data_IF_558355946444
#
_entry.id   IF_558355946444
#
_cell.length_a   1.000
_cell.length_b   1.000
_cell.length_c   1.000
_cell.angle_alpha   90.00
_cell.angle_beta   90.00
_cell.angle_gamma   90.00
#
_symmetry.space_group_name_H-M   'P 1'
#
loop_
_entity.id
_entity.type
_entity.pdbx_description
1 polymer ?
#
# COMPACT_ATOMS: atom_id res chain seq x y z
N UNK A 1 43.45 -36.19 -31.32
CA UNK A 1 42.92 -35.05 -31.18
C UNK A 1 42.19 -34.59 -30.45
N UNK A 2 42.05 -34.13 -29.05
CA UNK A 2 41.11 -33.76 -27.94
C UNK A 2 39.97 -32.58 -28.64
N UNK A 3 38.95 -32.60 -29.30
CA UNK A 3 38.06 -31.25 -29.80
C UNK A 3 37.34 -30.91 -28.67
N UNK A 4 38.02 -29.93 -27.73
CA UNK A 4 37.12 -28.54 -26.77
C UNK A 4 36.18 -28.33 -27.43
N UNK A 5 35.05 -28.66 -26.74
CA UNK A 5 34.08 -27.71 -27.05
C UNK A 5 33.85 -27.03 -26.75
N UNK A 6 34.09 -25.58 -26.71
CA UNK A 6 33.70 -24.35 -26.16
C UNK A 6 32.60 -24.06 -25.98
N UNK A 7 31.74 -24.16 -24.99
CA UNK A 7 30.35 -23.49 -24.57
C UNK A 7 30.66 -22.08 -24.16
N UNK A 8 30.62 -20.82 -25.05
CA UNK A 8 30.45 -19.72 -24.68
C UNK A 8 28.64 -19.50 -24.45
N UNK A 9 28.54 -19.16 -23.41
CA UNK A 9 27.35 -18.99 -22.47
C UNK A 9 27.33 -17.53 -22.62
N UNK A 10 26.65 -17.37 -23.76
CA UNK A 10 25.89 -15.58 -23.97
C UNK A 10 24.83 -15.33 -23.11
N UNK A 11 25.44 -14.65 -22.09
CA UNK A 11 24.13 -13.97 -21.19
C UNK A 11 23.80 -13.46 -22.33
N UNK A 12 22.62 -13.52 -22.74
CA UNK A 12 21.39 -12.50 -23.42
C UNK A 12 21.35 -11.54 -22.26
N UNK A 13 21.72 -10.35 -22.32
CA UNK A 13 21.04 -9.34 -21.07
C UNK A 13 20.22 -8.89 -21.83
N UNK A 14 19.05 -8.84 -21.73
CA UNK A 14 17.43 -8.45 -21.77
C UNK A 14 18.07 -6.83 -21.45
N UNK A 15 17.94 -6.01 -22.15
CA UNK A 15 18.05 -4.70 -21.50
C UNK A 15 16.18 -4.53 -21.76
N UNK A 16 15.73 -4.40 -20.61
CA UNK A 16 14.49 -4.14 -20.06
C UNK A 16 14.79 -2.71 -20.85
N UNK A 17 13.80 -2.44 -21.26
CA UNK A 17 12.91 -0.77 -21.38
C UNK A 17 12.52 -0.58 -19.42
N UNK A 18 11.60 0.91 -20.10
CA UNK A 18 10.99 1.02 -18.55
C UNK A 18 9.72 -0.60 -18.43
N UNK A 19 9.25 -0.70 -16.89
CA UNK A 19 8.15 -1.55 -16.82
C UNK A 19 6.42 -1.39 -17.81
N UNK A 20 5.84 -1.69 -17.91
CA UNK A 20 4.82 -1.59 -18.22
C UNK A 20 3.91 -0.03 -17.49
N UNK A 21 4.13 -0.52 -16.17
CA UNK A 21 3.51 0.72 -15.15
C UNK A 21 3.75 2.17 -15.69
N UNK A 22 5.12 1.98 -16.49
CA UNK A 22 5.81 3.57 -16.39
C UNK A 22 5.23 3.96 -18.23
N UNK A 23 4.85 3.18 -19.01
CA UNK A 23 4.19 4.00 -19.90
C UNK A 23 2.94 5.17 -19.64
N UNK A 24 3.55 5.91 -20.54
CA UNK A 24 2.60 7.29 -20.19
C UNK A 24 2.17 7.91 -21.82
N UNK A 25 0.90 8.56 -21.74
CA UNK A 25 0.58 9.61 -23.23
C UNK A 25 1.75 11.08 -23.09
N UNK A 26 1.53 11.14 -24.49
CA UNK A 26 2.91 12.30 -24.77
C UNK A 26 1.68 13.47 -25.19
N UNK A 27 1.31 14.35 -24.16
CA UNK A 27 0.69 15.76 -24.85
C UNK A 27 0.99 17.16 -25.27
N UNK A 28 0.78 18.00 -25.33
CA UNK A 28 1.32 18.80 -25.75
C UNK A 28 1.08 20.02 -24.83
N UNK A 29 1.16 19.68 -23.31
CA UNK A 29 1.30 20.71 -22.12
C UNK A 29 2.05 19.32 -21.59
N UNK A 30 2.92 20.33 -20.71
CA UNK A 30 3.51 19.66 -19.34
C UNK A 30 4.82 20.60 -19.29
N UNK A 31 5.23 19.95 -17.68
CA UNK A 31 6.40 20.75 -16.66
C UNK A 31 7.53 19.29 -16.76
N UNK A 32 8.62 19.65 -16.19
CA UNK A 32 9.79 19.19 -16.08
C UNK A 32 9.81 18.80 -14.42
N UNK A 33 10.11 18.26 -14.00
CA UNK A 33 10.98 17.68 -12.77
C UNK A 33 11.89 17.18 -12.64
N UNK A 34 12.59 17.90 -11.44
CA UNK A 34 14.36 17.48 -11.49
C UNK A 34 14.50 17.19 -10.22
N UNK A 35 15.31 16.43 -10.18
CA UNK A 35 16.07 15.74 -8.61
C UNK A 35 17.51 14.52 -8.44
N UNK A 36 17.54 14.47 -7.41
CA UNK A 36 18.48 13.63 -7.66
C UNK A 36 18.10 12.49 -6.80
N UNK A 37 18.13 10.79 -6.95
CA UNK A 37 17.46 9.70 -6.49
C UNK A 37 17.98 9.00 -5.73
N UNK A 38 17.77 8.48 -4.94
CA UNK A 38 18.47 7.50 -3.88
C UNK A 38 17.40 6.21 -3.34
N UNK A 39 18.43 5.39 -3.26
CA UNK A 39 17.91 4.04 -2.95
C UNK A 39 18.53 3.81 -1.58
N UNK A 40 17.79 3.94 -0.29
CA UNK A 40 18.27 3.63 1.07
C UNK A 40 19.27 4.31 0.93
N UNK A 41 19.06 6.31 1.02
CA UNK A 41 20.22 6.90 1.02
C UNK A 41 21.40 6.70 0.11
N UNK A 42 21.50 5.62 -0.80
CA UNK A 42 22.45 5.01 -1.68
C UNK A 42 22.02 5.76 -3.32
N UNK A 43 23.31 6.15 -4.17
CA UNK A 43 23.20 6.63 -5.18
C UNK A 43 22.34 5.49 -5.99
N UNK A 44 21.17 5.73 -6.61
CA UNK A 44 20.41 5.12 -7.78
C UNK A 44 21.20 4.25 -8.92
N UNK A 45 20.81 3.73 -9.78
CA UNK A 45 21.70 3.13 -11.35
C UNK A 45 21.18 3.82 -11.88
N UNK A 46 22.15 4.62 -13.23
CA UNK A 46 21.52 4.85 -14.32
C UNK A 46 20.99 4.50 -15.43
N UNK A 47 20.72 3.21 -14.72
CA UNK A 47 19.76 1.93 -15.68
C UNK A 47 18.56 1.61 -15.16
N UNK A 48 18.05 2.67 -13.86
CA UNK A 48 16.77 2.54 -13.44
C UNK A 48 15.60 3.56 -13.90
N UNK A 49 14.86 3.84 -13.77
CA UNK A 49 13.74 4.57 -14.39
C UNK A 49 12.84 5.57 -13.18
N UNK A 50 12.87 6.69 -13.19
CA UNK A 50 11.72 7.73 -12.31
C UNK A 50 10.61 7.63 -13.53
N UNK A 51 9.53 7.16 -12.46
CA UNK A 51 7.79 7.91 -12.98
C UNK A 51 7.50 8.37 -12.10
N UNK A 52 6.53 9.42 -12.62
CA UNK A 52 5.08 10.33 -12.00
C UNK A 52 4.11 9.24 -12.34
N UNK A 53 2.99 9.36 -11.51
CA UNK A 53 1.81 8.53 -11.11
C UNK A 53 0.21 9.91 -10.77
N UNK A 54 -0.72 10.42 -11.29
CA UNK A 54 -1.57 10.47 -10.63
C UNK A 54 -2.16 9.87 -9.30
N UNK A 55 -3.66 10.66 -9.45
CA UNK A 55 -3.96 10.15 -8.08
C UNK A 55 -4.83 8.84 -8.35
N UNK A 56 -4.74 8.50 -9.51
CA UNK A 56 -5.73 7.42 -10.13
C UNK A 56 -4.96 6.39 -10.48
N UNK A 57 -3.47 6.80 -10.27
CA UNK A 57 -2.28 5.49 -10.27
C UNK A 57 -2.01 5.31 -12.15
N UNK A 58 -2.47 6.60 -13.13
CA UNK A 58 -2.04 6.08 -14.14
C UNK A 58 -0.45 6.93 -14.33
N UNK A 59 0.45 6.51 -15.32
CA UNK A 59 1.84 7.34 -15.41
C UNK A 59 1.35 8.02 -16.18
N UNK A 60 1.91 9.32 -15.46
CA UNK A 60 1.99 11.00 -16.41
C UNK A 60 3.59 11.14 -17.00
N UNK A 61 4.19 10.49 -17.11
CA UNK A 61 5.55 10.54 -17.27
C UNK A 61 6.29 9.87 -16.37
N UNK A 62 7.65 8.98 -17.80
CA UNK A 62 8.60 8.56 -17.04
C UNK A 62 10.11 9.32 -18.04
N UNK A 63 11.08 8.86 -17.03
CA UNK A 63 12.51 8.96 -17.48
C UNK A 63 13.55 8.01 -17.11
N UNK A 64 14.68 7.35 -17.86
CA UNK A 64 15.74 6.78 -17.53
C UNK A 64 16.27 7.41 -16.62
N UNK A 65 17.28 7.30 -16.10
CA UNK A 65 18.18 8.28 -15.35
C UNK A 65 19.19 8.83 -15.75
N UNK A 66 20.12 9.74 -15.43
CA UNK A 66 21.58 10.27 -15.95
C UNK A 66 22.67 10.07 -15.53
N UNK A 67 23.68 9.79 -15.74
CA UNK A 67 25.13 10.05 -15.25
C UNK A 67 25.63 11.78 -15.29
N UNK A 68 24.95 12.80 -14.46
CA UNK A 68 25.78 13.75 -14.53
C UNK A 68 26.32 14.20 -13.33
N UNK A 69 27.52 15.13 -13.64
CA UNK A 69 28.77 16.35 -12.26
C UNK A 69 28.69 14.90 -11.30
N UNK A 70 29.28 13.65 -11.82
CA UNK A 70 29.58 12.46 -10.92
C UNK A 70 28.09 12.11 -9.70
N UNK A 71 27.32 12.33 -10.37
CA UNK A 71 26.08 11.83 -9.19
C UNK A 71 24.93 11.44 -10.46
N UNK A 72 24.23 10.44 -9.94
CA UNK A 72 22.65 9.78 -10.94
C UNK A 72 21.32 10.86 -10.55
N UNK A 73 21.24 11.40 -11.82
CA UNK A 73 19.82 12.38 -11.66
C UNK A 73 18.69 12.65 -12.57
N UNK A 74 17.71 12.61 -12.34
CA UNK A 74 16.69 13.07 -13.26
C UNK A 74 15.98 14.01 -13.75
N UNK A 75 15.31 14.60 -14.94
CA UNK A 75 14.96 15.87 -15.19
C UNK A 75 16.18 16.56 -15.89
N UNK A 76 17.42 16.05 -15.87
CA UNK A 76 18.20 17.40 -16.64
C UNK A 76 18.64 16.11 -17.91
N UNK A 77 19.67 16.76 -18.53
CA UNK A 77 20.10 16.12 -19.74
C UNK A 77 19.15 15.46 -20.63
N UNK A 78 19.72 14.10 -21.17
CA UNK A 78 18.87 13.41 -22.03
C UNK A 78 17.34 12.36 -21.45
N UNK A 79 17.70 12.63 -19.85
CA UNK A 79 16.41 12.30 -19.00
C UNK A 79 15.37 12.76 -18.77
N UNK A 80 15.43 14.09 -18.84
CA UNK A 80 14.45 15.33 -19.19
C UNK A 80 12.76 14.85 -19.03
N UNK A 81 13.06 14.43 -17.66
CA UNK A 81 11.61 14.07 -17.01
C UNK A 81 10.48 15.38 -16.59
N UNK A 82 9.78 14.48 -17.99
CA UNK A 82 8.02 15.08 -18.36
C UNK A 82 7.41 14.42 -17.43
N UNK A 83 6.37 15.72 -16.62
CA UNK A 83 5.20 15.27 -16.46
C UNK A 83 3.84 16.20 -17.59
N UNK A 84 3.54 15.00 -18.44
CA UNK A 84 2.65 15.98 -19.29
C UNK A 84 0.90 15.71 -18.67
N UNK A 85 0.44 17.12 -18.84
CA UNK A 85 -0.60 17.34 -18.41
C UNK A 85 -2.39 16.64 -19.40
N UNK A 86 -2.98 16.72 -19.00
CA UNK A 86 -4.17 15.87 -19.43
C UNK A 86 -4.59 16.88 -20.72
N UNK A 87 -5.31 15.95 -22.08
CA UNK A 87 -5.90 16.40 -23.05
C UNK A 87 -7.17 16.55 -23.20
N UNK A 88 -7.63 17.93 -22.58
CA UNK A 88 -8.80 18.33 -22.94
C UNK A 88 -10.14 18.10 -23.92
N UNK A 89 -9.32 17.59 -25.06
CA UNK A 89 -9.94 17.06 -26.30
C UNK A 89 -10.26 15.49 -26.13
N UNK A 90 -9.55 14.49 -25.39
CA UNK A 90 -9.82 13.22 -24.90
C UNK A 90 -10.65 13.17 -23.49
N UNK A 91 -12.23 13.64 -23.30
CA UNK A 91 -12.75 13.49 -22.24
C UNK A 91 -13.27 12.41 -21.22
N UNK A 92 -12.98 11.13 -22.02
CA UNK A 92 -12.83 10.03 -21.58
C UNK A 92 -11.66 9.21 -20.94
N UNK A 93 -10.73 9.76 -21.48
CA UNK A 93 -9.93 8.84 -21.35
C UNK A 93 -8.62 10.49 -19.92
N UNK A 94 -7.98 9.37 -19.04
CA UNK A 94 -7.29 10.18 -18.04
C UNK A 94 -5.51 9.94 -18.70
N UNK A 95 -5.18 10.82 -19.53
CA UNK A 95 -3.40 11.09 -20.22
C UNK A 95 -2.66 11.71 -19.31
N UNK A 96 -2.84 12.29 -18.38
CA UNK A 96 -1.96 13.25 -17.91
C UNK A 96 -2.59 13.81 -16.96
N UNK A 97 -1.73 15.33 -16.03
CA UNK A 97 -1.99 15.73 -14.85
C UNK A 97 -2.88 16.52 -15.19
N UNK A 98 -4.26 16.50 -14.17
CA UNK A 98 -4.79 18.20 -14.08
C UNK A 98 -4.34 19.15 -13.06
N UNK A 99 -5.10 20.16 -13.73
CA UNK A 99 -4.99 21.78 -12.33
C UNK A 99 -4.94 21.28 -10.87
N UNK A 100 -4.04 21.47 -10.15
CA UNK A 100 -4.72 21.35 -9.03
C UNK A 100 -3.89 19.57 -8.47
N UNK A 101 -4.15 18.92 -9.24
CA UNK A 101 -3.83 17.34 -8.91
C UNK A 101 -2.35 17.46 -8.16
N UNK A 102 -2.07 15.81 -7.13
CA UNK A 102 -1.05 15.86 -6.75
C UNK A 102 -0.79 14.11 -7.72
N UNK A 103 0.46 14.52 -7.51
CA UNK A 103 1.25 13.56 -7.89
C UNK A 103 2.19 12.32 -7.12
N UNK A 104 2.52 11.05 -7.48
CA UNK A 104 3.51 10.57 -6.73
C UNK A 104 4.36 10.12 -7.41
N UNK A 105 5.86 9.79 -6.98
CA UNK A 105 7.04 9.62 -7.48
C UNK A 105 7.10 8.05 -7.60
N UNK A 106 7.35 7.40 -8.12
CA UNK A 106 7.87 5.97 -7.60
C UNK A 106 9.01 5.75 -8.83
N UNK A 107 10.43 4.98 -8.24
CA UNK A 107 11.66 4.64 -8.93
C UNK A 107 11.63 3.52 -9.49
N UNK A 108 11.43 2.73 -10.74
CA UNK A 108 11.86 1.26 -10.94
C UNK A 108 13.31 0.38 -11.09
N UNK A 109 13.79 -0.11 -10.12
CA UNK A 109 14.99 -0.32 -10.27
C UNK A 109 15.32 -1.46 -11.08
N UNK A 110 16.36 -1.11 -12.22
CA UNK A 110 16.66 -2.78 -13.35
C UNK A 110 17.15 -3.50 -12.73
N UNK A 111 17.91 -3.41 -11.71
CA UNK A 111 18.51 -4.55 -11.43
C UNK A 111 17.66 -5.62 -10.48
N UNK A 112 17.06 -5.39 -9.82
CA UNK A 112 15.85 -5.97 -8.86
C UNK A 112 14.25 -6.34 -9.55
N UNK A 113 14.60 -5.32 -10.91
CA UNK A 113 13.28 -5.38 -11.25
C UNK A 113 11.85 -5.36 -10.48
N UNK A 114 12.12 -4.48 -9.81
CA UNK A 114 11.30 -3.96 -8.70
C UNK A 114 10.97 -2.55 -8.67
N UNK A 115 9.60 -1.70 -7.75
CA UNK A 115 9.71 -0.88 -8.37
C UNK A 115 9.16 -0.18 -6.75
N UNK A 116 10.01 0.89 -6.32
CA UNK A 116 10.52 1.85 -5.18
C UNK A 116 9.62 2.59 -5.19
N UNK A 117 9.07 3.04 -3.88
CA UNK A 117 7.99 4.21 -3.69
C UNK A 117 8.71 5.45 -2.61
N UNK A 118 8.33 6.57 -3.49
CA UNK A 118 9.23 7.76 -2.62
C UNK A 118 8.78 7.92 -1.08
N UNK A 119 9.64 7.98 -0.06
CA UNK A 119 9.28 8.40 1.21
C UNK A 119 9.53 9.42 1.57
N UNK A 120 8.87 10.22 2.84
CA UNK A 120 9.96 11.41 3.38
C UNK A 120 10.81 11.00 4.75
N UNK A 121 11.25 12.07 5.58
CA UNK A 121 11.93 11.81 5.83
C UNK A 121 12.10 11.02 7.17
N UNK A 122 10.67 10.33 7.95
CA UNK A 122 10.16 9.77 8.73
C UNK A 122 9.82 8.44 7.98
N UNK A 123 9.94 7.97 6.80
CA UNK A 123 9.42 6.50 5.88
C UNK A 123 8.27 6.88 5.25
N UNK A 124 7.46 7.90 5.56
CA UNK A 124 5.99 7.61 5.17
C UNK A 124 6.09 8.01 3.62
N UNK A 125 4.66 7.46 2.94
CA UNK A 125 4.44 7.91 1.75
C UNK A 125 4.71 9.47 1.61
N UNK A 126 4.94 10.01 0.50
CA UNK A 126 5.32 10.86 -0.02
C UNK A 126 4.54 11.77 -1.46
N UNK A 127 3.56 12.62 -0.95
CA UNK A 127 2.96 13.05 -2.27
C UNK A 127 3.48 14.90 -2.44
N UNK A 128 3.26 14.81 -4.08
CA UNK A 128 3.99 16.15 -4.27
C UNK A 128 2.75 17.17 -4.92
N UNK A 129 2.42 18.19 -4.98
CA UNK A 129 1.54 19.33 -5.50
C UNK A 129 2.34 20.13 -6.12
N UNK A 130 1.14 21.24 -7.03
CA UNK A 130 1.79 22.05 -8.02
C UNK A 130 2.25 21.69 -8.97
N UNK A 131 1.53 20.72 -9.86
CA UNK A 131 1.67 20.48 -10.89
C UNK A 131 1.35 21.66 -11.87
N UNK A 132 1.96 21.98 -13.05
CA UNK A 132 1.50 23.08 -13.48
C UNK A 132 2.63 22.93 -14.63
N UNK A 133 1.51 23.17 -16.18
CA UNK A 133 2.09 23.24 -17.45
C UNK A 133 2.92 24.52 -17.54
N UNK A 134 4.38 24.13 -17.46
CA UNK A 134 5.01 25.43 -17.87
C UNK A 134 5.84 25.45 -19.51
N UNK A 135 4.97 24.82 -20.30
CA UNK A 135 5.78 24.54 -21.81
C UNK A 135 7.14 23.77 -21.69
N UNK A 136 6.94 22.53 -20.49
CA UNK A 136 8.11 21.60 -20.55
C UNK A 136 9.54 22.27 -19.96
N UNK A 137 9.55 23.40 -19.18
CA UNK A 137 10.46 23.86 -17.93
C UNK A 137 10.35 23.59 -17.14
N UNK A 138 11.21 23.20 -16.38
CA UNK A 138 11.46 22.95 -14.91
C UNK A 138 10.20 23.28 -14.22
N UNK A 139 9.32 22.71 -13.45
CA UNK A 139 8.09 23.38 -13.07
C UNK A 139 8.68 24.31 -11.66
N UNK A 140 8.11 25.45 -11.09
CA UNK A 140 8.59 26.16 -10.18
C UNK A 140 8.50 24.97 -8.63
N UNK A 141 9.45 24.52 -7.49
CA UNK A 141 9.80 24.39 -6.55
C UNK A 141 10.24 22.32 -6.91
N UNK A 142 10.24 22.39 -8.77
CA UNK A 142 10.82 21.16 -8.99
C UNK A 142 11.97 21.37 -9.82
N UNK A 143 12.47 22.64 -9.73
CA UNK A 143 13.52 23.22 -10.89
C UNK A 143 14.97 22.77 -10.05
N UNK A 144 15.32 22.36 -8.92
CA UNK A 144 16.39 22.20 -8.27
C UNK A 144 16.76 20.71 -8.58
N UNK A 145 17.75 20.37 -9.51
CA UNK A 145 18.41 18.77 -10.15
C UNK A 145 19.26 18.39 -8.67
N UNK A 146 19.47 18.80 -7.55
CA UNK A 146 20.29 18.77 -6.04
C UNK A 146 19.34 18.13 -5.21
N UNK A 147 17.77 18.38 -5.15
CA UNK A 147 16.90 18.22 -4.14
C UNK A 147 17.11 16.56 -4.49
N UNK A 148 17.21 16.06 -2.89
CA UNK A 148 17.32 14.70 -2.79
C UNK A 148 15.60 14.06 -2.25
N UNK A 149 15.58 13.11 -3.40
CA UNK A 149 14.52 12.18 -3.05
C UNK A 149 14.55 10.68 -2.86
N UNK A 150 14.09 9.89 -1.93
CA UNK A 150 14.32 8.93 -1.39
C UNK A 150 13.50 7.78 -1.52
N UNK A 151 13.64 6.69 -1.93
CA UNK A 151 13.35 5.45 -2.79
C UNK A 151 13.42 4.39 -1.09
N UNK A 152 12.34 3.97 -1.12
CA UNK A 152 12.20 2.76 -0.43
C UNK A 152 11.39 1.49 -1.11
N UNK A 153 12.15 -0.08 -0.95
CA UNK A 153 11.10 -1.25 -1.69
C UNK A 153 10.14 -1.26 -0.32
N UNK A 154 8.84 -1.63 -1.11
CA UNK A 154 7.96 -2.12 -0.29
C UNK A 154 6.61 -3.45 -1.23
N UNK A 155 7.21 -4.28 -0.16
CA UNK A 155 5.84 -5.20 0.20
C UNK A 155 4.26 -5.63 0.41
N UNK A 156 3.31 -5.80 0.07
CA UNK A 156 2.34 -6.11 0.69
C UNK A 156 2.40 -7.00 1.84
N UNK A 157 2.29 -6.02 3.09
CA UNK A 157 1.92 -7.94 4.65
C UNK A 157 1.29 -8.68 4.36
N UNK A 158 1.74 -9.97 4.62
CA UNK A 158 0.79 -10.87 4.87
C UNK A 158 0.50 -11.79 5.90
N UNK A 159 -0.51 -11.89 6.42
CA UNK A 159 -0.87 -12.62 7.43
C UNK A 159 -1.02 -14.07 7.23
N UNK A 160 -0.31 -14.99 8.36
CA UNK A 160 -0.31 -16.37 7.78
C UNK A 160 -1.10 -17.12 9.08
N UNK A 161 -1.11 -16.39 9.94
CA UNK A 161 -2.07 -17.62 10.90
C UNK A 161 -2.61 -16.59 11.85
N UNK A 162 -3.50 -17.03 12.70
CA UNK A 162 -4.13 -15.82 13.70
C UNK A 162 -4.13 -16.97 14.82
N UNK A 163 -3.29 -16.73 16.57
CA UNK A 163 -3.27 -17.56 17.52
C UNK A 163 -4.68 -17.65 18.25
N UNK A 164 -5.96 -16.80 17.95
CA UNK A 164 -6.71 -16.77 19.01
C UNK A 164 -7.63 -17.00 18.14
N UNK A 165 -8.30 -18.56 18.47
CA UNK A 165 -9.11 -19.86 18.14
C UNK A 165 -10.78 -19.72 18.74
N UNK A 166 -10.91 -18.91 19.91
CA UNK A 166 -11.90 -19.64 21.08
C UNK A 166 -12.25 -17.66 21.21
N UNK A 167 -13.91 -17.48 21.67
CA UNK A 167 -13.83 -16.29 22.37
C UNK A 167 -14.77 -16.75 23.32
N UNK A 168 -15.25 -15.87 24.74
CA UNK A 168 -16.65 -15.91 25.12
C UNK A 168 -17.87 -14.80 24.02
N UNK A 169 -18.82 -15.78 23.75
CA UNK A 169 -20.06 -14.79 23.17
C UNK A 169 -20.68 -13.77 24.48
N UNK A 170 -19.89 -13.12 25.59
CA UNK A 170 -20.28 -12.19 26.42
C UNK A 170 -19.18 -11.30 26.41
N UNK A 171 -18.81 -10.21 26.29
CA UNK A 171 -18.23 -9.18 26.19
C UNK A 171 -16.96 -8.91 24.64
N UNK A 172 -16.09 -8.05 24.79
CA UNK A 172 -15.17 -7.95 23.86
C UNK A 172 -13.86 -8.39 23.99
N UNK A 173 -13.28 -8.76 22.80
CA UNK A 173 -11.64 -9.17 22.59
C UNK A 173 -11.28 -8.04 21.66
N UNK A 174 -9.73 -7.54 22.44
CA UNK A 174 -8.89 -6.70 21.46
C UNK A 174 -8.00 -7.55 20.80
N UNK A 175 -7.76 -7.14 19.76
CA UNK A 175 -7.12 -8.12 18.89
C UNK A 175 -5.84 -7.30 18.66
N UNK A 176 -4.46 -7.84 18.72
CA UNK A 176 -3.10 -7.05 18.38
C UNK A 176 -2.02 -7.82 17.61
N UNK A 177 -1.29 -7.06 17.15
CA UNK A 177 -0.55 -7.38 16.44
C UNK A 177 -0.10 -8.91 17.17
N UNK A 178 0.33 -9.30 18.27
CA UNK A 178 0.66 -10.46 18.55
C UNK A 178 -0.01 -11.44 18.78
N UNK A 179 -1.29 -11.40 18.18
CA UNK A 179 -2.31 -12.47 18.08
C UNK A 179 -1.98 -12.80 16.87
N UNK A 180 -0.97 -12.73 15.74
CA UNK A 180 -1.17 -12.84 14.41
C UNK A 180 0.58 -13.47 14.30
N UNK A 181 0.90 -14.27 13.47
CA UNK A 181 2.22 -14.40 12.75
C UNK A 181 1.50 -13.32 11.47
N UNK A 182 2.98 -13.21 10.98
CA UNK A 182 2.76 -12.00 9.77
C UNK A 182 4.37 -12.21 9.11
N UNK A 183 3.75 -11.74 7.76
CA UNK A 183 5.66 -11.43 6.87
C UNK A 183 5.27 -10.07 6.36
N UNK A 184 6.39 -9.00 6.50
CA UNK A 184 6.69 -8.15 5.76
C UNK A 184 7.86 -7.80 5.28
N UNK A 185 8.20 -8.09 4.42
CA UNK A 185 9.88 -7.98 3.58
C UNK A 185 10.05 -6.86 2.73
N UNK A 186 9.84 -5.90 3.65
CA UNK A 186 10.20 -4.56 2.82
C UNK A 186 11.47 -3.82 3.21
N UNK A 187 11.90 -2.76 3.05
CA UNK A 187 12.66 -2.10 3.69
C UNK A 187 12.29 -1.20 4.63
N UNK A 188 10.91 -0.46 5.14
CA UNK A 188 10.71 -0.08 5.44
C UNK A 188 10.52 -0.65 7.26
N UNK A 189 9.97 -0.09 8.05
CA UNK A 189 9.93 -0.42 9.88
C UNK A 189 8.49 -0.47 9.75
N UNK A 190 8.27 -2.33 10.71
CA UNK A 190 6.63 -2.50 11.13
C UNK A 190 6.10 -1.97 12.22
N UNK A 191 6.98 -0.75 12.63
CA UNK A 191 6.66 0.16 13.77
C UNK A 191 5.20 0.79 13.76
N UNK A 192 4.84 1.46 12.33
CA UNK A 192 3.99 1.77 11.96
C UNK A 192 2.40 0.88 11.51
N UNK A 193 2.46 -0.55 11.32
CA UNK A 193 1.62 -1.99 11.07
C UNK A 193 0.77 -1.01 12.13
N UNK A 194 -0.49 -1.31 11.56
CA UNK A 194 -2.01 -1.16 11.47
C UNK A 194 -2.75 -2.42 11.55
N UNK A 195 -3.27 -2.96 12.79
CA UNK A 195 -4.44 -4.44 12.48
C UNK A 195 -5.53 -3.68 12.17
N UNK A 196 -6.25 -4.26 11.22
CA UNK A 196 -7.69 -3.85 10.65
C UNK A 196 -8.28 -5.11 10.83
N UNK A 197 -9.64 -5.06 11.70
CA UNK A 197 -10.36 -5.87 12.18
C UNK A 197 -11.72 -5.75 11.39
N UNK A 198 -11.92 -6.57 10.51
CA UNK A 198 -13.30 -6.11 9.95
C UNK A 198 -14.79 -6.82 10.40
N UNK A 199 -15.73 -5.75 10.39
CA UNK A 199 -16.89 -6.44 10.63
C UNK A 199 -17.41 -7.79 9.65
N UNK A 200 -18.39 -8.87 10.22
CA UNK A 200 -18.54 -9.87 9.78
C UNK A 200 -20.06 -10.29 10.30
N UNK A 201 -20.69 -11.66 9.97
CA UNK A 201 -21.43 -11.93 10.21
C UNK A 201 -21.34 -12.69 12.07
N UNK A 202 -22.37 -12.29 12.93
CA UNK A 202 -22.41 -12.66 14.26
C UNK A 202 -21.60 -11.97 15.63
N UNK A 203 -21.10 -10.78 15.20
CA UNK A 203 -19.97 -9.86 15.32
C UNK A 203 -20.13 -8.92 14.96
N UNK A 204 -19.64 -7.87 15.98
CA UNK A 204 -19.69 -5.70 15.61
C UNK A 204 -18.26 -5.76 16.26
N UNK A 205 -17.11 -4.44 15.33
CA UNK A 205 -16.38 -3.99 15.27
C UNK A 205 -16.03 -2.88 15.69
N UNK A 206 -15.11 -1.98 17.10
CA UNK A 206 -14.91 -1.36 17.58
C UNK A 206 -13.45 -1.32 17.70
N UNK A 207 -13.10 -0.56 16.66
CA UNK A 207 -11.17 -0.34 16.21
C UNK A 207 -11.09 -1.28 16.28
N UNK A 208 -9.84 -1.89 17.13
CA UNK A 208 -9.22 -3.50 17.45
C UNK A 208 -10.24 -4.54 18.24
N UNK A 209 -11.43 -4.20 18.97
CA UNK A 209 -12.59 -4.37 19.65
C UNK A 209 -13.29 -5.54 18.51
N UNK A 210 -13.69 -6.78 18.77
CA UNK A 210 -14.16 -7.58 18.17
C UNK A 210 -15.41 -7.99 19.95
N UNK A 211 -16.54 -8.15 19.28
CA UNK A 211 -17.80 -8.27 19.97
C UNK A 211 -19.02 -9.10 19.56
N UNK A 212 -18.83 -10.38 19.94
CA UNK A 212 -19.54 -10.95 19.38
C UNK A 212 -21.25 -10.67 19.73
N UNK A 213 -22.54 -10.74 18.38
CA UNK A 213 -23.25 -10.96 18.97
C UNK A 213 -24.40 -11.41 20.25
N UNK A 214 -25.11 -11.11 21.02
CA UNK A 214 -25.54 -11.66 22.43
C UNK A 214 -26.34 -12.71 21.82
N UNK A 215 -26.35 -13.86 22.98
CA UNK A 215 -26.25 -14.69 23.18
C UNK A 215 -25.94 -15.92 21.63
N UNK A 216 -24.94 -15.35 20.70
CA UNK A 216 -24.76 -16.05 20.07
C UNK A 216 -23.71 -16.70 20.24
N UNK A 217 -23.69 -18.46 20.20
CA UNK A 217 -22.52 -19.10 20.26
C UNK A 217 -22.13 -19.97 18.69
N UNK A 218 -21.15 -20.68 18.61
CA UNK A 218 -21.27 -21.69 17.00
C UNK A 218 -19.76 -20.34 16.71
N UNK A 219 -19.04 -20.98 15.40
CA UNK A 219 -18.34 -20.49 14.71
C UNK A 219 -18.72 -19.42 13.89
N UNK A 220 -17.52 -18.04 14.03
CA UNK A 220 -18.00 -16.84 13.56
C UNK A 220 -16.87 -16.59 12.67
N UNK A 221 -16.85 -16.38 11.54
CA UNK A 221 -15.68 -16.13 10.14
C UNK A 221 -15.18 -14.90 10.53
N UNK A 222 -14.02 -14.67 11.00
CA UNK A 222 -13.61 -12.85 11.41
C UNK A 222 -12.32 -12.86 9.93
N UNK A 223 -12.47 -11.86 9.57
CA UNK A 223 -11.56 -11.26 9.11
C UNK A 223 -11.15 -10.24 9.43
N UNK A 224 -8.98 -10.37 8.89
CA UNK A 224 -8.23 -9.29 8.94
C UNK A 224 -7.72 -8.83 7.60
N UNK A 225 -6.98 -7.64 8.22
CA UNK A 225 -5.90 -6.89 7.51
C UNK A 225 -4.85 -6.33 8.06
N UNK A 226 -3.62 -6.10 7.73
CA UNK A 226 -2.38 -5.46 7.82
C UNK A 226 -2.20 -4.31 7.29
N UNK A 227 -1.81 -3.24 7.65
CA UNK A 227 -1.67 -2.16 6.68
C UNK A 227 0.02 -1.54 7.34
N UNK A 228 1.01 -1.27 6.46
CA UNK A 228 2.29 -1.21 6.75
C UNK A 228 2.47 0.75 6.43
N UNK A 229 1.47 1.15 5.84
CA UNK A 229 1.40 2.47 5.59
C UNK A 229 1.38 2.91 4.30
N UNK A 230 1.79 1.71 3.23
CA UNK A 230 2.17 1.86 2.04
C UNK A 230 0.96 1.01 1.78
N UNK A 231 1.14 0.06 1.78
CA UNK A 231 -0.17 -1.38 1.40
C UNK A 231 -0.77 -1.93 2.26
N UNK A 232 -2.21 -2.59 2.39
CA UNK A 232 -2.81 -3.64 3.25
C UNK A 232 -2.24 -4.67 2.63
N UNK A 233 -2.59 -5.91 3.48
CA UNK A 233 -2.32 -7.06 3.40
C UNK A 233 -3.84 -7.64 2.31
N UNK A 234 -4.10 -8.88 2.00
CA UNK A 234 -5.08 -9.88 1.40
C UNK A 234 -5.43 -9.93 2.62
N UNK A 235 -6.93 -10.06 2.40
CA UNK A 235 -8.03 -10.06 3.70
C UNK A 235 -7.76 -11.53 4.10
N UNK A 236 -7.22 -11.45 5.36
CA UNK A 236 -6.89 -13.30 6.40
C UNK A 236 -8.30 -13.23 6.75
N UNK A 237 -9.16 -14.76 6.33
CA UNK A 237 -10.23 -15.10 6.99
C UNK A 237 -9.62 -16.23 8.01
N UNK A 238 -10.33 -15.86 9.27
CA UNK A 238 -9.80 -17.07 10.26
C UNK A 238 -11.12 -17.68 11.17
N UNK A 239 -11.82 -19.10 11.12
CA UNK A 239 -12.82 -19.23 11.95
C UNK A 239 -12.35 -19.40 13.61
N UNK A 240 -13.12 -18.83 14.18
CA UNK A 240 -13.35 -18.54 15.67
C UNK A 240 -14.64 -18.91 16.23
N UNK A 241 -14.30 -20.21 17.04
CA UNK A 241 -15.50 -20.49 17.83
C UNK A 241 -15.86 -20.09 19.23
N UNK A 242 -17.05 -19.11 19.36
CA UNK A 242 -17.92 -18.68 20.38
C UNK A 242 -18.37 -19.15 21.39
N UNK A 243 -18.20 -19.90 22.54
CA UNK A 243 -18.35 -20.13 23.49
C UNK A 243 -19.43 -19.79 24.62
N UNK A 244 -20.41 -20.34 24.48
CA UNK A 244 -21.61 -20.46 25.14
C UNK A 244 -20.99 -19.40 26.78
N UNK A 245 -21.97 -19.12 27.45
CA UNK A 245 -21.34 -18.26 28.50
C UNK A 245 -23.23 -18.15 29.50
N UNK A 246 -23.17 -19.13 30.70
CA UNK A 246 -24.47 -19.07 31.88
C UNK A 246 -24.95 -17.33 31.73
N UNK A 247 -25.93 -16.77 31.21
CA UNK A 247 -26.35 -15.94 31.85
C UNK A 247 -27.66 -15.94 33.06
N UNK A 248 -27.59 -14.76 33.43
CA UNK A 248 -28.52 -14.82 34.73
C UNK A 248 -30.15 -15.03 34.39
N UNK A 249 -31.11 -15.93 35.10
CA UNK A 249 -32.43 -15.89 34.82
C UNK A 249 -33.08 -14.85 34.67
N UNK A 250 -33.84 -14.55 33.82
CA UNK A 250 -34.28 -13.72 33.22
C UNK A 250 -36.54 -13.63 33.11
N UNK A 251 -36.69 -13.22 34.90
CA UNK A 251 -37.99 -13.41 34.45
C UNK A 251 -39.11 -12.90 33.34
N UNK A 252 -39.69 -13.34 32.27
CA UNK A 252 -40.25 -13.39 31.22
C UNK A 252 -41.64 -12.96 31.43
N UNK A 253 -42.52 -13.25 32.62
CA UNK A 253 -43.60 -13.62 33.06
C UNK A 253 -43.68 -13.68 34.51
N UNK A 254 -44.22 -12.45 35.70
CA UNK A 254 -44.54 -12.50 36.80
C UNK A 254 -45.98 -12.74 36.21
N UNK A 255 -46.95 -13.89 37.27
CA UNK A 255 -48.30 -14.02 37.04
C UNK A 255 -49.36 -13.07 38.59
N UNK A 256 -49.19 -11.95 38.49
CA UNK A 256 -49.90 -11.05 39.65
C UNK A 256 -51.20 -11.41 40.36
N UNK A 257 -51.57 -12.77 39.53
CA UNK A 257 -52.56 -13.62 40.25
C UNK A 257 -52.42 -14.87 40.83
N UNK A 258 -51.70 -15.07 41.38
CA UNK A 258 -51.21 -16.38 41.94
C UNK A 258 -52.29 -15.81 43.49
N UNK A 259 -53.97 -16.46 43.30
CA UNK A 259 -54.69 -16.41 44.64
C UNK A 259 -54.26 -17.82 45.03
N UNK A 260 -53.90 -18.18 46.68
CA UNK A 260 -54.16 -19.36 47.24
C UNK A 260 -55.13 -19.22 47.98
N UNK A 261 -56.45 -19.78 48.07
CA UNK A 261 -57.30 -19.99 48.62
C UNK A 261 -56.67 -20.73 50.60
N UNK A 262 -56.56 -19.48 51.36
CA UNK A 262 -56.19 -20.23 52.77
C UNK A 262 -57.42 -21.46 53.03
N UNK A 263 -56.97 -22.51 53.10
CA UNK A 263 -57.85 -23.63 53.29
C UNK A 263 -58.95 -23.46 54.33
N UNK A 264 -59.78 -23.54 54.36
CA UNK A 264 -60.81 -23.79 55.65
C UNK A 264 -61.01 -24.96 56.51
N UNK A 265 -60.49 -24.87 57.47
CA UNK A 265 -60.45 -25.69 58.69
C UNK A 265 -59.78 -27.13 58.45
#
# INVERSE_FOLDING_TARGET
MKTSIIYCMCTVTILLGQPDAFKYVVTNTGGVVQGTPRFNATMASPDDWIGAFDPQGNCVGAAQLVNVADDVRFGVAASNFVLFGDDLTTSDIDEGMNINENFTLKLWDASRDAILVQVDSAGKPLTHSGWSSTNFTPINGYNDPYAIFNFLFNTDPVIVECSVTELNEDGSYEFRLGDFKYFDNDSISNDNMELIVMTGDNYTVNGSFLMPDGDYFGLIKASFQLDDGFSSSAVFNTDINILAVNDPPVIVKQDSTISVNEGSS
#
